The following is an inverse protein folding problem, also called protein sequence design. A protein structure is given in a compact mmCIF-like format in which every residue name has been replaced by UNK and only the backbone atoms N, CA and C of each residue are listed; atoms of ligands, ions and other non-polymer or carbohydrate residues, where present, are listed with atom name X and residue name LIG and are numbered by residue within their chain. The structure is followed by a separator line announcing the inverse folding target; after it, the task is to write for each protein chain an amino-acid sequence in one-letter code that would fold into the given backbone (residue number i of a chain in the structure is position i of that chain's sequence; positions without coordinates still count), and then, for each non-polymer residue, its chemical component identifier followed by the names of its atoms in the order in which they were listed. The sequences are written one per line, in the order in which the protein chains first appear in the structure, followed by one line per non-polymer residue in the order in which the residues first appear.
data_IF_712959304535
#
_entry.id   IF_712959304535
#
_cell.length_a   1.000
_cell.length_b   1.000
_cell.length_c   1.000
_cell.angle_alpha   90.00
_cell.angle_beta   90.00
_cell.angle_gamma   90.00
#
_symmetry.space_group_name_H-M   'P 1'
#
loop_
_entity.id
_entity.type
_entity.pdbx_description
1 polymer ?
#
# COMPACT_ATOMS: atom_id res chain seq x y z
N UNK A 1 -10.04 15.78 -2.63
CA UNK A 1 -9.82 14.91 -2.49
C UNK A 1 -10.23 14.01 -3.69
N UNK A 2 -11.17 14.17 -5.02
CA UNK A 2 -11.57 13.95 -6.28
C UNK A 2 -10.73 13.87 -6.99
N UNK A 3 -9.63 14.64 -7.26
CA UNK A 3 -8.44 14.04 -8.44
C UNK A 3 -6.92 12.99 -7.71
N UNK A 4 -6.81 13.08 -6.31
CA UNK A 4 -6.43 11.60 -5.99
C UNK A 4 -6.60 10.44 -5.77
N UNK A 5 -8.49 10.39 -5.63
CA UNK A 5 -9.34 9.46 -6.01
C UNK A 5 -8.62 8.99 -7.14
N UNK A 6 -9.21 9.83 -8.49
CA UNK A 6 -9.14 9.17 -9.73
C UNK A 6 -7.50 8.83 -9.97
N UNK A 7 -5.97 9.34 -9.30
CA UNK A 7 -5.01 9.37 -9.35
C UNK A 7 -4.66 7.78 -9.11
N UNK A 8 -4.93 7.60 -7.78
CA UNK A 8 -4.85 6.39 -7.41
C UNK A 8 -5.74 4.86 -7.88
N UNK A 9 -6.50 5.36 -8.44
CA UNK A 9 -7.53 4.43 -9.33
C UNK A 9 -7.10 3.73 -10.60
N UNK A 10 -6.35 5.22 -11.35
CA UNK A 10 -5.67 4.93 -12.28
C UNK A 10 -3.99 4.23 -11.80
N UNK A 11 -3.22 4.68 -11.24
CA UNK A 11 -2.49 3.64 -10.51
C UNK A 11 -2.53 2.57 -10.06
N UNK A 12 -3.66 2.08 -9.74
CA UNK A 12 -3.62 0.54 -9.14
C UNK A 12 -4.16 -0.16 -10.20
N UNK A 13 -4.63 0.10 -11.55
CA UNK A 13 -4.39 -0.13 -12.79
C UNK A 13 -3.45 -0.99 -13.29
N UNK A 14 -2.57 0.30 -13.56
CA UNK A 14 -1.15 -0.37 -13.78
C UNK A 14 -0.20 -1.42 -12.69
N UNK A 15 -0.63 -1.22 -11.48
CA UNK A 15 -0.61 -1.84 -10.67
C UNK A 15 -0.65 -3.55 -10.82
N UNK A 16 -1.85 -3.74 -11.18
CA UNK A 16 -2.39 -5.00 -11.94
C UNK A 16 -2.01 -5.24 -12.97
N UNK A 17 -1.68 -4.39 -14.08
CA UNK A 17 -0.63 -4.80 -15.19
C UNK A 17 -0.08 -5.04 -15.12
N UNK A 18 0.95 -4.44 -13.73
CA UNK A 18 2.83 -4.90 -13.65
C UNK A 18 2.55 -6.74 -13.13
N UNK A 19 1.93 -6.14 -11.82
CA UNK A 19 1.87 -7.62 -11.58
C UNK A 19 1.67 -9.14 -12.22
N UNK A 20 0.60 -8.96 -13.17
CA UNK A 20 0.60 -10.23 -14.46
C UNK A 20 1.67 -9.84 -15.65
N UNK A 21 2.33 -8.43 -16.31
CA UNK A 21 3.05 -8.59 -17.02
C UNK A 21 4.04 -7.71 -17.03
N UNK A 22 4.93 -7.48 -15.94
CA UNK A 22 5.93 -6.75 -15.62
C UNK A 22 6.85 -6.38 -16.26
N UNK A 23 7.55 -7.25 -17.25
CA UNK A 23 8.66 -7.18 -18.55
C UNK A 23 7.60 -6.10 -19.69
N UNK A 24 7.01 -6.33 -20.18
CA UNK A 24 6.05 -5.77 -21.24
C UNK A 24 5.60 -4.75 -20.56
N UNK A 25 5.05 -4.39 -19.58
CA UNK A 25 4.64 -3.19 -19.32
C UNK A 25 5.61 -2.32 -19.05
N UNK A 26 6.59 -2.60 -18.33
CA UNK A 26 8.01 -1.52 -18.25
C UNK A 26 8.88 -1.02 -19.81
N UNK A 27 8.83 -1.98 -20.75
CA UNK A 27 9.07 -1.71 -22.01
C UNK A 27 8.45 -1.16 -23.04
N UNK A 28 7.21 -0.98 -22.73
CA UNK A 28 5.71 -0.53 -23.44
C UNK A 28 5.75 1.40 -22.96
N UNK A 29 6.14 0.79 -21.25
CA UNK A 29 6.67 2.31 -20.39
C UNK A 29 7.20 3.26 -20.94
N UNK A 30 8.69 2.55 -20.77
CA UNK A 30 9.53 2.98 -21.65
C UNK A 30 9.11 3.41 -23.06
N UNK A 31 9.02 2.84 -24.04
CA UNK A 31 8.95 3.45 -25.27
C UNK A 31 8.02 3.99 -25.56
N UNK A 32 7.18 4.54 -24.88
CA UNK A 32 6.14 5.35 -25.05
C UNK A 32 6.42 6.41 -24.79
N UNK A 33 6.17 7.90 -25.03
CA UNK A 33 6.92 9.23 -24.93
C UNK A 33 5.41 9.46 -23.73
N UNK A 34 6.00 10.35 -22.80
CA UNK A 34 5.24 10.77 -21.78
C UNK A 34 4.46 12.31 -21.88
N UNK A 35 3.97 12.69 -20.72
CA UNK A 35 3.38 13.73 -21.31
C UNK A 35 4.14 15.38 -20.62
N UNK A 36 5.31 14.99 -20.59
CA UNK A 36 6.30 16.52 -20.22
C UNK A 36 7.52 16.08 -21.19
N UNK A 37 7.18 15.02 -22.71
CA UNK A 37 8.45 14.63 -23.36
C UNK A 37 9.46 13.80 -22.23
N UNK A 38 9.90 13.54 -21.17
CA UNK A 38 9.93 12.07 -20.79
C UNK A 38 9.14 10.81 -21.14
N UNK A 39 10.21 9.64 -20.94
CA UNK A 39 9.23 8.18 -21.09
C UNK A 39 7.97 8.34 -20.20
N UNK A 40 7.08 7.57 -20.37
CA UNK A 40 5.75 7.27 -20.00
C UNK A 40 5.71 6.58 -18.21
N UNK A 41 6.98 5.54 -18.45
CA UNK A 41 7.45 5.38 -17.51
C UNK A 41 8.20 6.35 -16.35
N UNK A 42 8.57 7.33 -16.52
CA UNK A 42 9.23 8.02 -15.71
C UNK A 42 7.84 8.79 -15.06
N UNK A 43 7.20 9.09 -15.85
CA UNK A 43 5.79 9.56 -15.63
C UNK A 43 5.29 8.95 -14.49
N UNK A 44 4.59 7.64 -14.96
CA UNK A 44 3.75 7.01 -14.04
C UNK A 44 4.54 6.55 -12.94
N UNK A 45 5.85 6.41 -12.92
CA UNK A 45 6.83 5.99 -11.25
C UNK A 45 6.56 7.10 -10.92
N UNK A 46 7.06 8.45 -11.42
CA UNK A 46 7.21 9.59 -10.08
C UNK A 46 5.81 9.74 -9.31
N UNK A 47 4.71 10.21 -10.35
CA UNK A 47 3.49 10.23 -9.98
C UNK A 47 3.26 9.41 -9.23
N UNK A 48 3.53 8.16 -9.35
CA UNK A 48 3.11 6.92 -7.99
C UNK A 48 3.99 6.99 -7.15
N UNK A 49 5.05 6.91 -7.20
CA UNK A 49 5.93 6.99 -5.64
C UNK A 49 6.02 8.01 -4.54
N UNK A 50 5.44 9.88 -5.20
CA UNK A 50 5.36 10.60 -4.80
C UNK A 50 3.82 10.46 -3.94
N UNK A 51 2.91 9.83 -4.57
CA UNK A 51 1.64 9.70 -3.93
C UNK A 51 1.28 8.35 -3.09
N UNK A 52 1.80 7.42 -3.04
CA UNK A 52 1.74 6.29 -2.75
C UNK A 52 1.04 6.29 -1.22
N UNK A 53 2.11 7.28 -0.30
CA UNK A 53 1.67 7.22 1.04
C UNK A 53 0.29 8.46 1.32
N UNK A 54 -0.53 8.70 0.31
CA UNK A 54 -1.55 9.30 0.22
C UNK A 54 -2.94 7.81 -0.17
N UNK A 55 -2.47 6.62 -0.26
CA UNK A 55 -3.14 5.44 -0.90
C UNK A 55 -4.18 5.83 0.16
N UNK A 56 -5.69 5.13 0.02
CA UNK A 56 -6.11 4.93 1.14
C UNK A 56 -7.22 3.80 0.79
N UNK A 57 -7.53 2.52 1.34
CA UNK A 57 -8.17 1.16 1.50
C UNK A 57 -7.50 0.36 1.56
N UNK A 58 -7.46 -0.60 2.01
CA UNK A 58 -6.48 -1.62 2.28
C UNK A 58 -6.23 -2.34 1.47
N UNK A 59 -6.98 -2.72 0.81
CA UNK A 59 -6.81 -3.17 -0.96
C UNK A 59 -5.72 -2.65 -1.80
N UNK A 60 -6.55 -1.53 -2.06
CA UNK A 60 -5.42 -0.64 -2.79
C UNK A 60 -4.30 -0.43 -2.80
N UNK A 61 -4.01 -0.30 -1.49
CA UNK A 61 -2.59 -0.11 -0.17
C UNK A 61 -1.70 -1.50 -1.07
N UNK A 62 -2.26 -2.65 -0.37
CA UNK A 62 -1.85 -3.79 -0.46
C UNK A 62 -1.37 -4.02 -2.35
N UNK A 63 -2.51 -4.18 -2.90
CA UNK A 63 -1.59 -4.11 -4.79
C UNK A 63 -1.04 -3.61 -5.27
N UNK A 64 -1.11 -2.26 -4.78
CA UNK A 64 0.15 -0.88 -5.14
C UNK A 64 1.29 -1.44 -4.60
N UNK A 65 1.58 -1.89 -2.91
CA UNK A 65 3.06 -2.40 -2.33
C UNK A 65 3.46 -3.48 -3.15
N UNK A 66 2.60 -4.71 -3.06
CA UNK A 66 2.71 -5.95 -3.87
C UNK A 66 3.12 -5.34 -5.55
N UNK A 67 2.84 -4.91 -6.26
CA UNK A 67 3.33 -4.37 -7.55
C UNK A 67 4.90 -3.22 -7.55
N UNK A 68 4.38 -2.78 -6.39
CA UNK A 68 6.15 -1.59 -6.03
C UNK A 68 7.43 -2.71 -5.92
N UNK A 69 6.84 -4.08 -4.79
CA UNK A 69 7.92 -5.28 -4.70
C UNK A 69 8.49 -5.93 -5.81
N UNK A 70 7.49 -6.17 -6.72
CA UNK A 70 7.89 -6.74 -8.21
C UNK A 70 8.41 -6.07 -8.82
N UNK A 71 8.37 -4.69 -8.77
CA UNK A 71 8.97 -3.59 -9.43
C UNK A 71 11.10 -3.74 -9.33
N UNK A 72 11.03 -3.24 -7.58
CA UNK A 72 11.91 -3.31 -7.25
C UNK A 72 12.92 -4.62 -7.35
N UNK A 73 12.12 -5.75 -6.97
CA UNK A 73 12.88 -7.02 -7.64
C UNK A 73 13.03 -7.60 -8.97
N UNK A 74 12.72 -6.24 -9.84
CA UNK A 74 13.16 -6.81 -11.20
C UNK A 74 14.24 -6.00 -11.53
N UNK A 75 14.07 -4.68 -10.61
CA UNK A 75 14.89 -3.44 -11.29
C UNK A 75 16.49 -4.42 -10.70
N UNK A 76 16.16 -5.05 -9.31
CA UNK A 76 17.60 -5.75 -8.54
C UNK A 76 18.19 -6.80 -9.40
N UNK A 77 17.58 -7.11 -9.72
CA UNK A 77 17.72 -8.68 -10.65
C UNK A 77 17.94 -8.76 -11.89
N UNK A 78 17.07 -8.06 -12.47
CA UNK A 78 17.96 -7.10 -13.90
C UNK A 78 19.34 -6.31 -13.86
N UNK A 79 19.49 -5.72 -12.95
CA UNK A 79 20.31 -4.66 -12.89
C UNK A 79 19.76 -3.67 -14.01
N UNK A 80 18.57 -3.02 -13.83
CA UNK A 80 17.78 -1.88 -14.92
C UNK A 80 18.12 -0.79 -14.60
N UNK A 81 19.39 0.00 -15.44
CA UNK A 81 19.37 1.24 -15.25
C UNK A 81 18.22 2.33 -15.17
N UNK A 82 17.18 1.68 -16.02
CA UNK A 82 16.10 2.61 -15.94
C UNK A 82 15.62 2.63 -14.50
N UNK A 83 15.78 2.21 -13.66
CA UNK A 83 15.09 2.30 -12.37
C UNK A 83 16.54 3.14 -11.21
N UNK A 84 17.47 3.09 -12.38
CA UNK A 84 18.92 3.49 -11.32
C UNK A 84 19.05 5.12 -11.62
N UNK A 85 18.57 5.16 -12.89
CA UNK A 85 18.77 6.83 -13.45
C UNK A 85 17.58 7.82 -13.00
N UNK A 86 16.16 7.06 -13.02
CA UNK A 86 15.18 8.18 -12.86
C UNK A 86 15.49 8.84 -11.11
N UNK A 87 15.01 9.62 -10.82
CA UNK A 87 15.92 10.55 -10.12
C UNK A 87 14.36 11.26 -9.14
N UNK A 88 14.03 11.05 -8.09
CA UNK A 88 12.28 11.24 -8.00
C UNK A 88 12.48 12.02 -6.28
N UNK A 89 11.43 12.82 -6.00
CA UNK A 89 11.47 13.19 -4.22
C UNK A 89 11.54 11.95 -3.17
N UNK A 90 12.62 12.56 -2.34
CA UNK A 90 12.55 11.74 -1.11
C UNK A 90 12.22 11.79 -0.18
N UNK A 91 13.07 12.62 1.09
CA UNK A 91 12.23 13.12 2.43
C UNK A 91 12.21 14.50 2.15
N UNK A 92 11.35 15.21 3.42
CA UNK A 92 11.63 16.60 2.83
C UNK A 92 12.50 16.91 4.16
N UNK A 93 12.72 17.89 3.74
CA UNK A 93 14.48 18.58 4.03
C UNK A 93 13.82 19.62 5.56
N UNK A 94 14.02 19.14 7.05
CA UNK A 94 13.46 19.90 8.01
C UNK A 94 14.81 21.05 8.63
N UNK A 95 14.76 22.02 8.25
CA UNK A 95 16.27 22.99 8.46
C UNK A 95 15.89 23.37 10.11
N UNK A 96 16.05 22.45 11.30
CA UNK A 96 16.30 23.25 12.41
C UNK A 96 17.79 24.31 12.77
N UNK A 97 17.08 25.39 12.54
CA UNK A 97 18.05 26.99 13.24
C UNK A 97 18.08 26.09 14.33
N UNK A 98 19.39 26.34 14.89
CA UNK A 98 19.88 26.08 16.23
C UNK A 98 19.57 26.81 17.02
N UNK A 99 19.07 26.29 18.57
CA UNK A 99 18.69 26.79 19.10
C UNK A 99 16.59 27.27 19.28
N UNK A 100 15.98 27.08 18.03
CA UNK A 100 14.17 27.00 18.01
C UNK A 100 13.58 25.52 18.48
N UNK A 101 12.91 25.55 19.38
CA UNK A 101 12.35 24.33 19.40
C UNK A 101 11.23 24.18 18.25
N UNK A 102 10.91 22.69 18.49
CA UNK A 102 10.25 22.70 17.13
C UNK A 102 8.86 23.21 16.83
N UNK A 103 8.92 24.59 16.52
CA UNK A 103 7.85 25.10 16.36
C UNK A 103 7.16 24.93 15.13
N UNK A 104 5.42 24.79 15.48
CA UNK A 104 4.76 24.43 14.60
C UNK A 104 5.23 25.69 13.44
N UNK A 105 4.98 24.98 12.22
CA UNK A 105 5.55 25.46 10.99
C UNK A 105 4.26 26.57 10.29
N UNK A 106 3.81 27.44 10.20
CA UNK A 106 2.70 28.49 10.08
C UNK A 106 2.66 28.35 8.78
N UNK A 107 1.68 28.59 8.12
CA UNK A 107 2.05 29.02 6.51
C UNK A 107 2.75 30.68 6.13
N UNK A 108 2.87 31.01 7.57
CA UNK A 108 3.73 32.32 7.08
C UNK A 108 5.21 31.99 6.91
N UNK A 109 6.26 30.63 7.81
CA UNK A 109 7.05 30.58 7.59
C UNK A 109 7.35 29.73 6.86
N UNK A 110 6.67 28.88 6.39
CA UNK A 110 6.94 28.19 4.83
C UNK A 110 7.32 28.74 4.03
N UNK A 111 6.83 30.20 3.61
CA UNK A 111 7.04 31.46 2.43
C UNK A 111 8.39 31.98 2.74
N UNK A 112 8.97 31.49 3.73
CA UNK A 112 10.40 32.53 3.61
C UNK A 112 11.43 31.52 3.79
N UNK A 113 11.19 29.72 3.62
CA UNK A 113 11.92 28.86 3.81
C UNK A 113 11.09 27.82 2.85
N UNK A 114 10.30 27.75 1.69
CA UNK A 114 10.14 26.96 0.83
C UNK A 114 10.21 24.91 1.59
N UNK A 115 9.42 24.61 1.09
CA UNK A 115 9.50 23.01 1.28
C UNK A 115 10.75 22.98 0.50
N UNK A 116 11.54 21.89 0.74
CA UNK A 116 12.74 21.06 -0.49
C UNK A 116 12.68 19.97 0.44
N UNK A 117 12.73 18.84 -0.81
CA UNK A 117 12.59 17.90 -0.61
C UNK A 117 14.34 16.86 -0.91
N UNK A 118 14.96 15.87 -0.41
CA UNK A 118 15.91 15.22 -0.89
C UNK A 118 15.72 14.61 -2.38
N UNK A 119 16.98 14.47 -3.43
CA UNK A 119 16.53 13.75 -4.33
C UNK A 119 17.26 12.40 -4.17
N UNK A 120 16.34 11.38 -4.69
CA UNK A 120 17.08 10.14 -4.53
C UNK A 120 17.05 9.13 -5.83
N UNK A 121 17.32 8.09 -6.18
CA UNK A 121 17.25 7.10 -6.95
C UNK A 121 15.81 6.21 -6.83
N UNK A 122 14.91 6.16 -7.83
CA UNK A 122 13.72 5.09 -7.77
C UNK A 122 13.91 4.27 -7.02
N UNK A 123 14.77 3.48 -6.82
CA UNK A 123 15.54 2.16 -6.36
C UNK A 123 15.26 2.23 -4.93
N UNK A 124 16.10 3.51 -4.51
CA UNK A 124 15.90 3.97 -3.00
C UNK A 124 14.53 4.32 -2.83
N UNK A 125 13.79 4.91 -4.04
CA UNK A 125 12.79 5.48 -2.79
C UNK A 125 11.33 4.00 -2.82
N UNK A 126 11.40 3.40 -3.75
CA UNK A 126 11.12 1.77 -4.08
C UNK A 126 10.86 1.24 -2.37
N UNK A 127 12.31 1.03 -2.15
CA UNK A 127 12.95 0.36 -1.20
C UNK A 127 12.17 1.06 0.43
N UNK A 128 12.58 2.97 0.46
CA UNK A 128 11.82 3.64 1.27
C UNK A 128 10.29 3.57 1.80
N UNK A 129 9.22 3.09 0.78
CA UNK A 129 8.27 2.99 0.58
C UNK A 129 7.62 1.75 1.34
N UNK A 130 8.54 0.50 0.86
CA UNK A 130 8.49 -0.69 1.47
C UNK A 130 8.75 -0.95 2.95
N UNK A 131 9.86 -0.25 3.19
CA UNK A 131 10.24 -0.42 4.71
C UNK A 131 9.32 0.54 5.39
N UNK A 132 8.74 1.33 5.13
CA UNK A 132 7.46 2.58 5.59
C UNK A 132 6.03 1.30 5.90
N UNK A 133 5.63 0.99 5.04
CA UNK A 133 4.66 0.10 4.39
C UNK A 133 5.02 -0.77 6.13
N UNK A 134 5.94 -1.92 5.53
CA UNK A 134 6.18 -2.89 6.67
C UNK A 134 6.17 -2.66 8.32
N UNK A 135 6.30 -1.00 8.49
CA UNK A 135 6.63 -0.05 10.08
C UNK A 135 5.55 -0.27 10.51
N UNK A 136 4.44 0.46 9.08
CA UNK A 136 2.79 0.31 9.46
C UNK A 136 2.44 -0.83 9.80
N UNK A 137 2.22 -1.41 9.06
CA UNK A 137 1.57 -3.13 9.24
C UNK A 137 1.95 -3.80 10.88
N UNK A 138 3.77 -3.55 10.96
CA UNK A 138 3.87 -4.04 12.59
C UNK A 138 3.35 -3.06 13.52
N UNK A 139 2.66 -2.14 13.62
CA UNK A 139 2.56 -0.94 14.20
C UNK A 139 0.79 -1.46 14.36
N UNK A 140 0.51 -1.73 13.25
CA UNK A 140 -1.26 -2.04 13.20
C UNK A 140 -1.72 -3.28 13.83
N UNK A 141 -0.84 -4.27 13.52
CA UNK A 141 -0.75 -5.19 14.51
C UNK A 141 -0.40 -5.32 15.76
N UNK A 142 0.49 -4.82 16.13
CA UNK A 142 1.21 -4.22 17.78
C UNK A 142 -0.26 -3.70 18.30
N UNK A 143 -1.25 -2.46 17.62
CA UNK A 143 -2.30 -1.90 18.20
C UNK A 143 -3.73 -3.49 18.72
N UNK A 144 -3.53 -3.66 17.66
CA UNK A 144 -4.14 -4.88 17.56
C UNK A 144 -4.29 -5.64 18.86
N UNK A 145 -2.73 -6.33 19.28
CA UNK A 145 -2.70 -7.28 20.24
C UNK A 145 -2.61 -6.46 21.60
N UNK A 146 -2.59 -5.43 21.44
CA UNK A 146 -2.94 -4.33 23.04
C UNK A 146 -4.11 -4.21 23.07
N UNK A 147 -5.17 -3.96 22.06
CA UNK A 147 -6.70 -4.08 22.41
C UNK A 147 -7.23 -5.39 22.49
N UNK A 148 -6.64 -6.51 22.31
CA UNK A 148 -7.18 -8.12 22.83
C UNK A 148 -6.59 -8.21 24.27
N UNK A 149 -5.83 -7.97 24.65
CA UNK A 149 -5.39 -7.50 25.99
C UNK A 149 -6.27 -6.64 27.04
N UNK A 150 -6.86 -6.04 26.89
CA UNK A 150 -7.86 -5.68 27.37
C UNK A 150 -9.31 -5.98 28.16
N UNK A 151 -9.68 -7.05 27.16
CA UNK A 151 -10.94 -7.57 27.23
C UNK A 151 -11.10 -8.98 27.62
N UNK A 152 -10.03 -9.14 28.66
CA UNK A 152 -9.76 -10.35 29.33
C UNK A 152 -9.80 -10.20 30.95
N UNK A 153 -10.20 -9.11 31.26
CA UNK A 153 -10.33 -9.15 32.58
C UNK A 153 -12.04 -8.40 33.12
N UNK A 154 -12.72 -9.07 32.88
CA UNK A 154 -14.27 -9.33 33.54
C UNK A 154 -14.44 -10.47 33.96
N UNK A 155 -14.59 -11.52 35.12
CA UNK A 155 -14.85 -13.12 35.35
C UNK A 155 -16.26 -12.60 35.46
N UNK A 156 -17.03 -14.08 35.46
CA UNK A 156 -18.04 -14.44 36.29
C UNK A 156 -19.63 -13.86 35.97
N UNK A 157 -20.48 -13.90 36.24
CA UNK A 157 -21.51 -14.20 36.77
C UNK A 157 -22.66 -14.82 35.68
N UNK A 158 -23.33 -15.79 36.42
CA UNK A 158 -24.42 -17.05 35.80
C UNK A 158 -25.45 -16.28 35.29
N UNK A 159 -26.07 -17.02 34.16
CA UNK A 159 -27.91 -17.77 34.68
C UNK A 159 -28.65 -18.09 32.92
N UNK A 160 -29.29 -18.98 33.14
CA UNK A 160 -30.53 -19.28 32.65
C UNK A 160 -30.86 -19.49 31.00
N UNK A 161 -31.29 -20.10 30.60
CA UNK A 161 -31.88 -20.83 29.50
C UNK A 161 -33.09 -20.15 29.21
N UNK A 162 -33.72 -19.39 28.03
CA UNK A 162 -34.97 -19.18 27.36
C UNK A 162 -34.98 -19.43 25.93
N UNK A 163 -35.53 -20.83 25.75
CA UNK A 163 -36.19 -21.02 23.82
C UNK A 163 -37.20 -20.15 23.98
N UNK A 164 -37.91 -20.00 22.78
CA UNK A 164 -38.63 -19.80 22.02
C UNK A 164 -38.57 -20.43 20.28
N UNK A 165 -38.74 -21.14 19.38
CA UNK A 165 -38.95 -21.41 18.15
C UNK A 165 -39.60 -20.23 17.66
N UNK A 166 -39.68 -19.66 16.34
CA UNK A 166 -40.91 -19.08 15.35
C UNK A 166 -40.58 -19.43 14.13
N UNK A 167 -40.94 -20.69 13.23
CA UNK A 167 -40.48 -20.45 11.91
C UNK A 167 -41.94 -20.04 11.01
N UNK A 168 -41.67 -18.74 9.87
CA UNK A 168 -42.20 -18.49 9.03
C UNK A 168 -41.48 -18.62 7.98
N UNK A 169 -41.62 -19.57 6.90
CA UNK A 169 -41.55 -19.28 5.28
C UNK A 169 -41.98 -18.56 5.10
N UNK A 170 -41.04 -17.55 3.72
CA UNK A 170 -41.39 -17.27 2.93
C UNK A 170 -40.87 -17.30 1.81
N UNK A 171 -40.97 -18.46 0.98
CA UNK A 171 -39.78 -18.28 -0.12
C UNK A 171 -39.93 -16.69 -1.46
N UNK A 172 -38.71 -16.45 -1.74
CA UNK A 172 -38.38 -15.56 -2.31
C UNK A 172 -36.87 -16.12 -2.92
N UNK A 173 -36.94 -16.44 -4.20
CA UNK A 173 -35.71 -16.52 -5.12
C UNK A 173 -34.92 -15.33 -4.72
N UNK A 174 -33.67 -15.29 -4.21
CA UNK A 174 -32.56 -14.78 -4.03
C UNK A 174 -31.13 -15.30 -4.97
N UNK A 175 -31.15 -14.96 -5.82
CA UNK A 175 -29.73 -15.17 -6.97
C UNK A 175 -28.01 -15.14 -5.88
N UNK A 176 -27.52 -16.04 -6.18
CA UNK A 176 -26.40 -16.53 -5.37
C UNK A 176 -25.17 -15.73 -5.72
N UNK A 177 -25.41 -14.91 -4.86
CA UNK A 177 -24.47 -13.88 -5.10
C UNK A 177 -22.92 -14.38 -3.95
N UNK A 178 -23.56 -14.87 -2.60
CA UNK A 178 -22.85 -15.85 -1.70
C UNK A 178 -21.91 -16.25 -2.08
N UNK A 179 -21.61 -17.56 -3.33
CA UNK A 179 -20.81 -18.53 -3.99
C UNK A 179 -19.98 -17.40 -4.41
N UNK A 180 -20.19 -16.23 -4.82
CA UNK A 180 -18.99 -15.53 -6.25
C UNK A 180 -17.98 -14.96 -4.91
N UNK A 181 -18.65 -14.13 -3.78
CA UNK A 181 -17.81 -13.61 -2.63
C UNK A 181 -16.87 -15.15 -1.84
N UNK A 182 -17.39 -16.31 -1.82
CA UNK A 182 -16.84 -16.95 -0.92
C UNK A 182 -15.38 -18.08 -1.78
N UNK A 183 -15.92 -18.11 -3.16
CA UNK A 183 -14.58 -18.25 -3.80
C UNK A 183 -13.77 -17.47 -4.03
N UNK A 184 -13.92 -16.52 -4.01
CA UNK A 184 -12.96 -15.00 -4.10
C UNK A 184 -12.33 -15.16 -2.96
N UNK A 185 -12.62 -15.52 -1.81
CA UNK A 185 -11.99 -15.48 -0.13
C UNK A 185 -10.93 -16.96 0.03
N UNK A 186 -11.21 -17.96 -0.68
CA UNK A 186 -10.51 -19.34 -0.80
C UNK A 186 -9.37 -18.80 -1.47
N UNK A 187 -9.48 -18.29 -2.88
CA UNK A 187 -8.22 -17.45 -3.93
C UNK A 187 -7.74 -16.70 -2.66
N UNK A 188 -7.58 -16.22 -2.40
CA UNK A 188 -6.87 -14.76 -1.72
C UNK A 188 -6.66 -15.51 -0.39
N UNK A 189 -7.07 -16.63 0.19
CA UNK A 189 -6.84 -16.94 1.68
C UNK A 189 -5.35 -18.32 1.37
N UNK A 190 -5.89 -18.85 0.09
CA UNK A 190 -4.75 -19.37 -0.56
C UNK A 190 -3.22 -18.97 -0.66
N UNK A 191 -3.24 -17.76 -1.07
CA UNK A 191 -2.39 -17.12 -2.08
C UNK A 191 -1.61 -16.35 -0.69
N UNK A 192 -2.46 -15.88 0.34
CA UNK A 192 -1.70 -15.34 1.86
C UNK A 192 -0.90 -16.24 2.22
N UNK A 193 -1.40 -17.91 2.73
CA UNK A 193 -0.71 -19.44 3.13
C UNK A 193 0.21 -19.46 2.18
N UNK A 194 -0.05 -19.54 1.04
CA UNK A 194 1.42 -19.84 0.19
C UNK A 194 2.75 -18.81 0.46
N UNK A 195 2.69 -17.23 1.00
CA UNK A 195 3.29 -16.44 1.57
C UNK A 195 4.37 -16.72 2.48
N UNK A 196 2.91 -17.54 3.52
CA UNK A 196 3.42 -17.48 5.22
C UNK A 196 4.43 -18.61 5.37
N UNK A 197 4.18 -20.33 4.58
CA UNK A 197 5.34 -21.03 4.83
C UNK A 197 6.35 -20.81 3.97
N UNK A 198 6.54 -19.56 2.94
CA UNK A 198 7.51 -18.68 2.10
C UNK A 198 8.54 -18.13 3.18
N UNK A 199 7.70 -17.41 3.90
CA UNK A 199 8.56 -16.67 5.01
C UNK A 199 9.21 -17.51 6.11
N UNK A 200 8.76 -18.71 6.53
CA UNK A 200 9.04 -19.51 7.35
C UNK A 200 10.39 -20.09 6.16
N UNK A 201 10.17 -20.61 5.64
CA UNK A 201 11.41 -21.42 4.79
C UNK A 201 13.03 -20.63 4.36
N UNK A 202 12.39 -19.21 4.67
CA UNK A 202 13.48 -18.34 4.35
C UNK A 202 14.00 -17.69 5.77
N UNK A 203 13.84 -18.08 6.50
CA UNK A 203 14.31 -17.56 8.22
C UNK A 203 14.33 -19.09 9.23
N UNK A 204 14.81 -20.08 8.82
CA UNK A 204 15.23 -21.00 8.83
C UNK A 204 16.48 -21.85 8.08
#
# INVERSE_FOLDING_TARGET
SQVLSVQQSLIVVFAHLIQNNLNDVVNFLTSTPGPQGSSAFDFVMYEWVTKQHLFSGPYDIKVSIIALTGLLEYAMTNNDVRFQTLVVPGDQIIYHQSGQSISHRTRSKSSKHPEQWTRVPLVVKLFKILVLELQNQINTRKELEEDVNFDDDDEDDDDEEGNVDDKEEKDGEQINESNSLKASDDEATKYLERYDNLLDDVFD
#
